data_IF_674713918399
#
_entry.id   IF_674713918399
#
_cell.length_a   1.000
_cell.length_b   1.000
_cell.length_c   1.000
_cell.angle_alpha   90.00
_cell.angle_beta   90.00
_cell.angle_gamma   90.00
#
_symmetry.space_group_name_H-M   'P 1'
#
loop_
_entity.id
_entity.type
_entity.pdbx_description
1 polymer ?
#
# COMPACT_ATOMS: atom_id res chain seq x y z
N UNK A 1 13.19 6.58 -3.16
CA UNK A 1 14.18 7.97 -3.45
C UNK A 1 16.19 7.26 -4.56
N UNK A 2 16.51 6.24 -4.38
CA UNK A 2 17.39 6.03 -4.94
C UNK A 2 17.34 5.56 -6.20
N UNK A 3 15.68 5.44 -6.90
CA UNK A 3 15.69 5.27 -8.27
C UNK A 3 15.51 6.87 -8.91
N UNK A 4 14.61 7.98 -8.35
CA UNK A 4 14.47 9.32 -8.68
C UNK A 4 15.19 9.94 -8.48
N UNK A 5 16.44 10.09 -7.15
CA UNK A 5 17.51 10.90 -7.41
C UNK A 5 18.75 10.18 -7.96
N UNK A 6 18.72 9.45 -8.64
CA UNK A 6 19.69 9.13 -9.64
C UNK A 6 19.20 9.45 -11.24
N UNK A 7 17.75 10.21 -11.66
CA UNK A 7 17.61 10.20 -12.48
C UNK A 7 17.92 12.56 -12.57
N UNK A 8 18.08 12.75 -11.10
CA UNK A 8 18.49 14.29 -10.88
C UNK A 8 19.76 15.16 -11.41
N UNK A 9 20.98 13.57 -11.32
CA UNK A 9 22.12 13.94 -11.96
C UNK A 9 22.14 14.28 -13.04
N UNK A 10 21.76 13.33 -13.78
CA UNK A 10 21.05 13.10 -15.53
C UNK A 10 19.98 14.00 -15.85
N UNK A 11 19.30 14.44 -15.77
CA UNK A 11 18.16 15.77 -15.89
C UNK A 11 18.78 17.19 -15.26
N UNK A 12 19.89 17.20 -14.30
CA UNK A 12 20.19 18.27 -14.23
C UNK A 12 21.42 19.14 -14.82
N UNK A 13 22.31 17.75 -15.35
CA UNK A 13 23.31 18.11 -16.27
C UNK A 13 22.41 18.22 -17.76
N UNK A 14 21.43 17.56 -18.61
CA UNK A 14 21.02 17.92 -19.17
C UNK A 14 20.32 19.45 -19.63
N UNK A 15 19.34 19.93 -18.32
CA UNK A 15 19.04 20.91 -18.21
C UNK A 15 19.81 22.19 -17.79
N UNK A 16 21.35 21.61 -17.87
CA UNK A 16 22.36 22.91 -17.76
C UNK A 16 22.97 22.91 -18.88
N UNK A 17 22.79 21.85 -19.88
CA UNK A 17 23.44 21.81 -21.41
C UNK A 17 22.67 22.37 -21.92
N UNK A 18 21.17 22.21 -22.00
CA UNK A 18 20.72 23.06 -22.64
C UNK A 18 20.09 24.48 -22.50
N UNK A 19 20.54 25.06 -21.58
CA UNK A 19 20.72 26.85 -21.78
C UNK A 19 22.45 26.93 -22.06
N UNK A 20 23.04 26.11 -22.47
CA UNK A 20 24.57 26.14 -22.78
C UNK A 20 24.95 26.24 -24.04
N UNK A 21 23.61 26.20 -24.66
CA UNK A 21 23.35 25.90 -26.52
C UNK A 21 24.28 26.95 -27.41
N UNK A 22 24.81 27.70 -26.66
CA UNK A 22 25.32 28.88 -27.30
C UNK A 22 26.66 28.31 -27.23
N UNK A 23 27.23 27.79 -26.63
CA UNK A 23 28.82 27.09 -26.35
C UNK A 23 29.63 27.02 -27.63
N UNK A 24 30.70 26.75 -27.99
CA UNK A 24 31.78 26.18 -28.65
C UNK A 24 31.70 25.06 -28.87
N UNK A 25 31.89 24.15 -27.34
CA UNK A 25 32.04 22.72 -26.90
C UNK A 25 30.48 22.49 -25.91
N UNK A 26 29.48 22.29 -27.48
CA UNK A 26 28.61 21.99 -27.07
C UNK A 26 28.36 20.36 -27.53
N UNK A 27 28.02 19.12 -26.29
CA UNK A 27 28.01 17.53 -26.84
C UNK A 27 26.68 17.40 -27.21
N UNK A 28 26.94 16.85 -28.54
CA UNK A 28 25.46 16.53 -29.41
C UNK A 28 24.80 15.30 -28.60
N UNK A 29 23.54 15.39 -28.83
CA UNK A 29 22.23 15.35 -28.27
C UNK A 29 22.55 14.02 -28.76
N UNK A 30 23.08 12.82 -30.03
CA UNK A 30 23.20 11.47 -30.39
C UNK A 30 23.97 11.44 -29.30
N UNK A 31 25.17 11.45 -28.86
CA UNK A 31 25.72 10.83 -27.82
C UNK A 31 25.21 10.95 -26.53
N UNK A 32 24.53 11.79 -25.94
CA UNK A 32 23.90 11.92 -25.00
C UNK A 32 22.70 10.51 -25.13
N UNK A 33 22.18 10.43 -25.70
CA UNK A 33 20.99 9.52 -26.01
C UNK A 33 22.03 8.25 -26.00
N UNK A 34 23.26 7.77 -27.08
CA UNK A 34 23.66 6.71 -26.68
C UNK A 34 24.66 6.05 -25.40
N UNK A 35 24.87 7.27 -24.44
CA UNK A 35 25.01 7.15 -23.03
C UNK A 35 23.82 6.95 -22.49
N UNK A 36 22.94 7.33 -22.53
CA UNK A 36 21.56 6.75 -21.84
C UNK A 36 21.09 5.35 -22.09
N UNK A 37 20.88 5.26 -23.56
CA UNK A 37 20.77 3.33 -24.23
C UNK A 37 21.88 2.74 -23.44
N UNK A 38 23.02 3.03 -23.19
CA UNK A 38 23.95 1.65 -22.67
C UNK A 38 23.97 1.76 -21.09
N UNK A 39 23.30 3.13 -20.67
CA UNK A 39 23.29 3.19 -19.34
C UNK A 39 21.53 2.10 -19.09
N UNK A 40 20.59 2.73 -19.66
CA UNK A 40 18.86 1.56 -19.53
C UNK A 40 19.60 0.08 -20.27
N UNK A 41 20.59 0.02 -20.74
CA UNK A 41 20.76 -1.71 -20.62
C UNK A 41 21.83 -2.50 -19.64
N UNK A 42 22.53 -1.81 -18.82
CA UNK A 42 23.18 -1.89 -18.38
C UNK A 42 22.54 -1.92 -16.97
N UNK A 43 21.26 -0.83 -16.69
CA UNK A 43 20.71 -1.21 -15.37
C UNK A 43 19.47 -2.35 -15.09
N UNK A 44 18.86 -2.60 -16.75
CA UNK A 44 18.54 -4.07 -16.99
C UNK A 44 19.45 -5.21 -16.52
N UNK A 45 20.43 -5.27 -17.02
CA UNK A 45 21.46 -6.35 -16.32
C UNK A 45 21.81 -6.40 -14.93
N UNK A 46 21.67 -5.49 -13.99
CA UNK A 46 21.79 -5.18 -12.63
C UNK A 46 20.51 -5.54 -11.41
N UNK A 47 19.24 -5.70 -12.51
CA UNK A 47 18.19 -6.04 -11.95
C UNK A 47 17.78 -7.47 -11.80
N UNK A 48 18.71 -7.96 -12.55
CA UNK A 48 18.66 -10.15 -12.36
C UNK A 48 18.45 -10.37 -10.89
N UNK A 49 17.66 -11.43 -11.10
CA UNK A 49 17.76 -11.50 -9.27
C UNK A 49 19.00 -12.96 -9.06
N UNK A 50 19.09 -13.64 -10.00
CA UNK A 50 19.65 -14.28 -10.06
C UNK A 50 21.10 -14.39 -11.20
N UNK A 51 22.44 -14.38 -10.84
CA UNK A 51 23.51 -13.93 -11.12
C UNK A 51 24.54 -15.33 -11.88
N UNK A 52 24.85 -15.74 -12.79
CA UNK A 52 25.73 -16.71 -12.72
C UNK A 52 27.25 -15.50 -13.14
N UNK A 53 28.35 -16.37 -13.05
CA UNK A 53 29.60 -15.87 -13.38
C UNK A 53 29.94 -14.83 -14.70
N UNK A 54 29.17 -15.55 -15.90
CA UNK A 54 28.99 -14.94 -16.91
C UNK A 54 28.31 -13.35 -16.75
N UNK A 55 27.12 -13.47 -16.30
CA UNK A 55 26.54 -12.46 -16.07
C UNK A 55 27.06 -11.31 -15.56
N UNK A 56 27.70 -11.73 -14.52
CA UNK A 56 28.67 -10.53 -13.56
C UNK A 56 29.80 -10.11 -14.63
N UNK A 57 30.45 -11.30 -15.45
CA UNK A 57 31.67 -10.54 -16.54
C UNK A 57 31.34 -9.52 -17.08
N UNK A 58 29.51 -9.84 -17.84
CA UNK A 58 28.99 -8.93 -18.95
C UNK A 58 28.44 -7.48 -18.25
N UNK A 59 28.33 -8.04 -17.20
CA UNK A 59 27.49 -6.62 -16.61
C UNK A 59 29.04 -5.47 -16.17
N UNK A 60 29.93 -6.35 -15.69
CA UNK A 60 31.28 -5.47 -15.69
C UNK A 60 32.33 -4.80 -16.73
N UNK A 61 32.11 -5.55 -18.13
CA UNK A 61 32.24 -4.96 -19.02
C UNK A 61 31.51 -3.78 -19.71
N UNK A 62 29.63 -3.71 -19.54
CA UNK A 62 28.98 -2.91 -20.09
C UNK A 62 29.34 -1.85 -18.71
N UNK A 63 29.65 -1.79 -17.50
CA UNK A 63 29.57 -0.59 -16.59
C UNK A 63 31.43 -0.09 -17.49
N UNK A 64 32.33 -1.06 -17.75
CA UNK A 64 33.77 -0.25 -18.02
C UNK A 64 33.84 0.63 -19.03
N UNK A 65 32.93 0.20 -20.37
CA UNK A 65 32.45 1.01 -21.62
C UNK A 65 31.62 2.36 -21.40
N UNK A 66 30.32 2.05 -20.93
CA UNK A 66 29.01 3.06 -20.51
C UNK A 66 30.33 3.91 -19.51
N UNK A 67 31.29 3.62 -18.34
CA UNK A 67 31.83 4.75 -17.81
C UNK A 67 32.78 5.83 -18.78
N UNK A 68 33.77 4.74 -19.78
CA UNK A 68 34.53 5.47 -20.02
C UNK A 68 33.73 6.64 -21.22
N UNK A 69 32.44 6.02 -21.60
CA UNK A 69 32.17 7.44 -22.92
C UNK A 69 31.19 8.08 -21.65
N UNK A 70 30.95 7.84 -20.50
CA UNK A 70 30.53 8.95 -19.68
C UNK A 70 31.70 9.86 -19.10
N UNK A 71 32.83 9.33 -18.70
CA UNK A 71 33.91 10.31 -18.22
C UNK A 71 34.59 10.98 -19.64
N UNK A 72 34.35 10.49 -20.41
CA UNK A 72 35.11 11.41 -21.94
C UNK A 72 33.58 12.31 -22.31
N UNK A 73 32.97 12.33 -21.88
CA UNK A 73 31.71 13.60 -22.28
C UNK A 73 31.86 14.51 -21.32
N UNK A 74 31.58 13.97 -19.86
CA UNK A 74 31.06 14.62 -18.97
C UNK A 74 32.07 15.48 -18.15
N UNK A 75 33.65 14.87 -18.07
CA UNK A 75 34.51 15.24 -17.60
C UNK A 75 34.70 16.71 -17.48
N UNK A 76 34.96 17.25 -18.96
CA UNK A 76 35.00 18.57 -18.83
C UNK A 76 34.24 19.84 -18.32
N UNK A 77 32.85 19.21 -17.92
CA UNK A 77 32.09 19.83 -17.18
C UNK A 77 31.63 19.67 -16.22
N UNK A 78 32.46 19.14 -15.23
CA UNK A 78 32.23 18.67 -13.81
C UNK A 78 33.22 19.52 -13.02
N UNK A 79 33.26 20.25 -12.07
CA UNK A 79 34.06 21.05 -11.99
C UNK A 79 34.58 20.05 -10.46
N UNK A 80 34.58 18.87 -10.56
CA UNK A 80 34.74 18.07 -9.38
C UNK A 80 35.27 17.06 -10.30
N UNK A 81 35.80 16.82 -11.56
CA UNK A 81 36.35 15.93 -12.46
C UNK A 81 35.38 14.74 -11.82
N UNK A 82 34.04 14.29 -12.38
CA UNK A 82 33.26 13.69 -11.39
C UNK A 82 33.86 12.72 -10.39
N UNK A 83 34.54 13.15 -9.74
CA UNK A 83 34.54 12.28 -8.11
C UNK A 83 33.33 12.20 -7.30
N UNK A 84 32.65 11.69 -7.74
CA UNK A 84 30.82 11.48 -7.31
C UNK A 84 31.14 9.64 -6.14
N UNK A 85 31.19 9.88 -5.24
CA UNK A 85 31.02 8.84 -4.49
C UNK A 85 30.42 7.46 -5.17
N UNK A 86 29.09 7.96 -5.61
CA UNK A 86 28.23 7.01 -6.45
C UNK A 86 28.91 6.16 -7.57
N UNK A 87 29.44 7.22 -8.41
CA UNK A 87 30.16 6.74 -9.63
C UNK A 87 30.58 5.66 -9.25
N UNK A 88 32.28 5.90 -8.20
CA UNK A 88 32.96 4.88 -7.79
C UNK A 88 32.00 4.09 -7.57
N UNK A 89 31.58 3.97 -6.62
CA UNK A 89 30.94 2.64 -6.05
C UNK A 89 30.23 1.59 -7.01
N UNK A 90 29.40 2.14 -7.98
CA UNK A 90 28.94 1.75 -9.09
C UNK A 90 30.13 1.43 -9.99
N UNK A 91 31.17 1.87 -10.64
CA UNK A 91 32.44 1.42 -11.50
C UNK A 91 33.06 0.24 -11.09
N UNK A 92 33.54 0.74 -9.31
CA UNK A 92 34.54 -0.36 -8.84
C UNK A 92 33.96 -1.64 -8.15
N UNK A 93 33.06 -1.67 -7.23
CA UNK A 93 32.20 -1.98 -6.21
C UNK A 93 31.10 -2.90 -6.48
N UNK A 94 30.12 -2.62 -7.53
CA UNK A 94 29.13 -3.03 -7.44
C UNK A 94 29.30 -4.80 -7.87
N UNK A 95 29.85 -5.12 -9.20
CA UNK A 95 30.60 -6.64 -9.57
C UNK A 95 30.79 -7.11 -7.79
N UNK A 96 31.26 -6.75 -7.19
CA UNK A 96 32.19 -7.61 -5.78
C UNK A 96 31.04 -7.42 -5.23
N UNK A 97 30.12 -6.63 -4.77
CA UNK A 97 28.69 -6.62 -4.56
C UNK A 97 28.32 -7.85 -4.32
N UNK A 98 27.73 -7.60 -6.05
CA UNK A 98 26.92 -8.48 -6.45
C UNK A 98 27.45 -10.32 -5.95
N UNK A 99 28.99 -10.35 -6.38
CA UNK A 99 29.68 -11.85 -5.47
C UNK A 99 29.10 -12.14 -3.95
N UNK A 100 29.21 -11.04 -3.29
CA UNK A 100 29.44 -11.09 -1.39
C UNK A 100 28.00 -11.26 -0.83
N UNK A 101 27.30 -10.64 -1.75
CA UNK A 101 25.71 -10.64 -0.82
C UNK A 101 25.03 -11.12 -2.17
N UNK A 102 25.15 -11.14 -3.50
CA UNK A 102 23.63 -11.38 -4.44
C UNK A 102 23.11 -10.41 -5.29
N UNK A 103 21.98 -10.31 -5.36
CA UNK A 103 21.28 -9.33 -5.93
C UNK A 103 21.09 -7.97 -5.71
N UNK A 104 21.14 -6.98 -6.39
CA UNK A 104 21.18 -5.33 -5.80
C UNK A 104 20.14 -5.14 -5.70
N UNK A 105 19.00 -5.65 -5.96
CA UNK A 105 17.67 -5.40 -5.61
C UNK A 105 17.39 -5.64 -3.94
N UNK A 106 18.06 -6.46 -3.64
CA UNK A 106 18.21 -6.90 -1.89
C UNK A 106 18.96 -5.79 -1.27
N UNK A 107 19.55 -4.87 -1.61
CA UNK A 107 20.08 -3.39 -0.91
C UNK A 107 19.85 -2.48 -1.00
N UNK A 108 18.23 -2.23 -1.96
CA UNK A 108 17.62 -0.98 -2.12
C UNK A 108 16.54 -0.29 -0.65
N UNK A 109 16.88 0.69 -0.32
CA UNK A 109 16.08 1.39 0.50
C UNK A 109 14.55 1.65 0.24
N UNK A 110 14.25 0.89 -1.25
CA UNK A 110 12.79 0.91 -1.79
C UNK A 110 12.06 0.74 -0.88
N UNK A 111 11.77 -0.69 0.01
CA UNK A 111 11.04 -1.23 1.04
C UNK A 111 10.96 -0.38 2.07
N UNK A 112 12.11 0.39 2.59
CA UNK A 112 12.60 0.83 4.02
C UNK A 112 11.60 2.25 4.21
N UNK A 113 11.65 2.79 2.70
CA UNK A 113 11.15 4.43 2.24
C UNK A 113 9.40 4.28 1.82
N UNK A 114 8.81 3.10 1.26
CA UNK A 114 7.51 3.06 1.03
C UNK A 114 7.05 2.37 1.97
N UNK A 115 8.12 1.47 3.55
CA UNK A 115 7.36 1.38 4.59
C UNK A 115 7.16 2.50 5.45
N UNK A 116 7.90 3.46 5.48
CA UNK A 116 8.38 4.51 6.12
C UNK A 116 6.90 5.73 5.85
N UNK A 117 6.60 5.57 4.44
CA UNK A 117 5.54 6.48 3.68
C UNK A 117 4.34 5.85 4.39
N UNK A 118 3.98 5.13 4.37
CA UNK A 118 3.21 3.78 4.73
C UNK A 118 2.35 3.84 6.58
N UNK A 119 4.07 4.00 7.00
CA UNK A 119 3.89 3.69 8.81
C UNK A 119 3.96 4.90 9.16
N UNK A 120 4.81 5.69 8.79
CA UNK A 120 5.27 6.97 9.51
C UNK A 120 4.49 8.25 9.20
N UNK A 121 4.59 8.62 7.58
CA UNK A 121 3.90 9.74 6.59
C UNK A 121 2.65 10.14 6.73
N UNK A 122 2.07 8.75 6.75
CA UNK A 122 0.23 8.53 6.09
C UNK A 122 -0.44 8.93 7.54
N UNK A 123 0.16 7.97 9.04
CA UNK A 123 -0.30 8.44 10.01
C UNK A 123 0.10 9.62 10.62
N UNK A 124 1.31 10.13 10.48
CA UNK A 124 1.56 11.17 10.75
C UNK A 124 0.32 12.47 10.47
N UNK A 125 0.58 12.77 9.06
CA UNK A 125 -0.75 13.57 8.89
C UNK A 125 -2.35 13.42 9.65
N UNK A 126 -2.67 12.10 10.08
CA UNK A 126 -3.82 12.16 10.27
C UNK A 126 -4.23 12.88 12.13
N UNK A 127 -2.78 13.05 12.73
CA UNK A 127 -2.68 13.20 13.93
C UNK A 127 -2.69 14.38 14.19
N UNK A 128 -3.27 14.87 15.49
CA UNK A 128 -3.26 16.43 16.14
C UNK A 128 -2.31 16.68 16.22
N UNK A 129 -1.06 16.14 16.20
CA UNK A 129 0.52 16.92 16.75
C UNK A 129 0.33 16.83 18.14
N UNK A 130 -0.09 16.63 18.70
CA UNK A 130 0.05 15.96 20.73
C UNK A 130 0.22 14.85 20.72
N UNK A 131 1.47 14.10 21.51
CA UNK A 131 1.56 12.86 21.91
C UNK A 131 1.22 11.65 20.57
N UNK A 132 2.66 12.49 19.58
CA UNK A 132 2.69 12.12 18.26
C UNK A 132 3.05 10.49 18.28
N UNK A 133 3.78 9.71 18.87
CA UNK A 133 4.16 8.31 18.68
C UNK A 133 3.11 7.55 19.13
N UNK A 134 2.17 8.00 20.42
CA UNK A 134 0.85 6.94 20.84
C UNK A 134 -0.15 7.31 20.02
N UNK A 135 -0.02 8.60 19.06
CA UNK A 135 -1.23 8.21 18.04
C UNK A 135 -0.96 7.84 16.41
N UNK A 136 0.41 7.46 16.45
CA UNK A 136 0.76 6.77 15.01
C UNK A 136 0.79 5.48 15.22
N UNK A 137 0.95 5.40 16.43
CA UNK A 137 0.59 3.37 16.89
C UNK A 137 -0.48 3.23 16.79
N UNK A 138 -1.39 4.15 17.35
CA UNK A 138 -2.76 3.59 17.34
C UNK A 138 -3.14 3.65 15.95
N UNK A 139 -2.75 4.31 15.00
CA UNK A 139 -3.25 4.79 13.59
C UNK A 139 -3.29 3.30 12.92
N UNK A 140 -1.64 2.77 13.23
CA UNK A 140 -0.93 1.39 12.63
C UNK A 140 -1.74 0.37 12.94
N UNK A 141 -2.29 0.60 14.19
CA UNK A 141 -3.17 -0.49 14.81
C UNK A 141 -4.33 -0.58 14.02
N UNK A 142 -4.75 0.46 13.67
CA UNK A 142 -6.15 0.71 12.99
C UNK A 142 -5.89 0.40 11.44
N UNK A 143 -4.95 0.40 10.85
CA UNK A 143 -4.83 -0.01 9.73
C UNK A 143 -4.31 -1.35 9.31
N UNK A 144 -3.87 -1.79 10.01
CA UNK A 144 -3.55 -3.93 10.94
C UNK A 144 -4.74 -4.32 11.03
N UNK A 145 -5.70 -3.96 11.81
CA UNK A 145 -7.27 -3.73 12.60
C UNK A 145 -8.11 -4.57 10.21
N UNK A 146 -8.51 -3.45 10.18
CA UNK A 146 -8.87 -3.36 8.57
C UNK A 146 -8.09 -3.95 7.60
N UNK A 147 -7.25 -4.96 8.05
CA UNK A 147 -6.66 -6.27 6.98
C UNK A 147 -6.80 -7.26 7.69
N UNK A 148 -7.19 -7.06 8.62
CA UNK A 148 -7.61 -8.87 9.40
C UNK A 148 -8.34 -9.26 9.85
N UNK A 149 -9.73 -8.33 9.99
CA UNK A 149 -10.63 -8.47 10.42
C UNK A 149 -11.98 -7.76 9.57
N UNK A 150 -11.43 -6.60 9.21
CA UNK A 150 -12.67 -5.93 8.30
C UNK A 150 -12.16 -5.99 6.69
N UNK A 151 -13.27 -5.86 5.95
CA UNK A 151 -12.91 -5.62 4.23
C UNK A 151 -13.27 -4.55 4.38
N UNK A 152 -12.07 -3.49 3.21
CA UNK A 152 -12.24 -2.17 3.38
C UNK A 152 -13.22 -2.21 1.78
N UNK A 153 -14.52 -1.21 2.04
CA UNK A 153 -15.40 -1.29 1.23
C UNK A 153 -14.80 -0.25 0.23
N UNK A 154 -13.52 0.05 -0.54
CA UNK A 154 -13.44 1.11 -1.72
C UNK A 154 -13.64 0.70 -3.14
N UNK A 155 -14.09 1.68 -3.55
CA UNK A 155 -13.46 1.77 -5.28
C UNK A 155 -12.14 1.40 -5.82
N UNK A 156 -11.63 0.33 -6.10
CA UNK A 156 -10.76 0.10 -6.69
C UNK A 156 -10.98 0.41 -8.59
N UNK A 157 -10.29 0.76 -9.02
CA UNK A 157 -11.00 0.60 -10.27
C UNK A 157 -9.75 -0.64 -10.58
N UNK A 158 -10.63 -1.65 -11.64
CA UNK A 158 -10.12 -2.99 -11.59
C UNK A 158 -9.31 -2.81 -13.02
N UNK A 159 -7.89 -3.13 -12.93
CA UNK A 159 -7.42 -2.72 -13.89
C UNK A 159 -8.04 -4.24 -15.15
N UNK A 160 -8.18 -4.05 -16.20
CA UNK A 160 -8.62 -4.52 -17.27
C UNK A 160 -9.91 -6.04 -17.49
N UNK A 161 -11.82 -4.83 -17.22
CA UNK A 161 -12.38 -5.16 -17.57
C UNK A 161 -13.00 -4.27 -18.80
N UNK A 162 -12.78 -4.47 -20.23
CA UNK A 162 -12.89 -3.98 -21.46
C UNK A 162 -14.31 -4.22 -21.05
N UNK A 163 -14.95 -2.82 -21.42
CA UNK A 163 -16.51 -2.23 -21.86
C UNK A 163 -17.57 -2.76 -20.91
N UNK A 164 -16.93 -2.05 -19.69
CA UNK A 164 -18.26 -1.49 -18.57
C UNK A 164 -18.82 0.32 -18.58
N UNK A 165 -19.86 0.79 -18.59
CA UNK A 165 -20.46 1.94 -18.35
C UNK A 165 -19.31 2.81 -17.39
N UNK A 166 -18.77 3.83 -17.83
CA UNK A 166 -18.30 4.80 -17.64
C UNK A 166 -19.00 5.63 -16.45
N UNK A 167 -19.95 5.19 -15.41
CA UNK A 167 -20.34 5.93 -13.94
C UNK A 167 -20.01 5.27 -13.11
N UNK A 168 -19.21 6.11 -12.26
CA UNK A 168 -18.79 5.78 -10.73
C UNK A 168 -20.11 5.67 -10.33
N UNK A 169 -20.71 4.56 -9.92
CA UNK A 169 -21.89 4.47 -8.94
C UNK A 169 -21.38 4.58 -7.56
N UNK A 170 -21.38 5.75 -6.90
CA UNK A 170 -20.88 6.56 -5.31
C UNK A 170 -21.66 5.10 -4.45
N UNK A 171 -20.90 4.65 -2.98
CA UNK A 171 -21.58 3.31 -2.40
C UNK A 171 -23.15 4.22 -1.74
N UNK A 172 -23.94 3.33 -1.85
CA UNK A 172 -25.12 3.84 -1.45
C UNK A 172 -25.86 2.96 -0.23
N UNK A 173 -25.68 3.76 1.17
CA UNK A 173 -25.65 2.95 2.00
C UNK A 173 -27.35 2.74 2.77
N UNK A 174 -27.89 2.04 2.90
CA UNK A 174 -29.04 2.21 3.75
C UNK A 174 -29.81 2.61 5.01
N UNK A 175 -30.86 2.51 5.23
CA UNK A 175 -30.94 2.43 6.77
C UNK A 175 -30.09 2.31 7.76
N UNK A 176 -29.48 3.57 8.36
CA UNK A 176 -28.62 3.51 9.74
C UNK A 176 -29.43 2.94 10.74
N UNK A 177 -28.64 1.92 11.47
CA UNK A 177 -29.41 0.95 12.04
C UNK A 177 -28.71 1.47 14.01
N UNK A 178 -27.52 2.03 14.08
CA UNK A 178 -26.76 2.83 15.35
C UNK A 178 -26.01 3.43 14.48
N UNK A 179 -25.74 4.85 15.80
CA UNK A 179 -24.68 5.77 15.66
C UNK A 179 -23.97 5.93 17.50
N UNK A 180 -23.18 5.86 17.55
CA UNK A 180 -22.67 5.61 18.69
C UNK A 180 -21.25 6.41 18.82
N UNK A 181 -20.62 7.20 20.07
CA UNK A 181 -19.01 7.25 19.60
C UNK A 181 -18.29 6.36 20.37
N UNK A 182 -16.99 6.51 20.09
CA UNK A 182 -16.19 5.26 20.94
C UNK A 182 -16.56 5.48 22.80
N UNK A 183 -16.60 6.27 23.16
CA UNK A 183 -16.52 6.97 24.17
C UNK A 183 -17.45 6.18 25.17
N UNK A 184 -18.37 6.15 24.43
CA UNK A 184 -19.76 5.10 24.82
C UNK A 184 -19.89 3.77 24.59
N UNK A 185 -19.35 3.31 23.47
CA UNK A 185 -19.31 2.02 23.14
C UNK A 185 -19.61 1.08 23.42
N UNK A 186 -19.09 0.72 24.63
CA UNK A 186 -19.06 -0.48 25.30
C UNK A 186 -20.39 -0.63 26.11
N UNK A 187 -20.97 0.75 26.72
CA UNK A 187 -22.01 0.70 27.41
C UNK A 187 -23.15 0.84 26.65
N UNK A 188 -22.85 1.42 25.18
CA UNK A 188 -23.95 1.17 24.35
C UNK A 188 -24.52 0.30 23.77
N UNK A 189 -23.67 -0.80 23.00
CA UNK A 189 -23.58 -2.30 22.61
C UNK A 189 -24.00 -3.26 23.64
N UNK A 190 -23.59 -3.18 24.64
CA UNK A 190 -23.57 -4.12 25.83
C UNK A 190 -25.41 -3.90 26.03
N UNK A 191 -25.69 -2.90 26.07
CA UNK A 191 -27.28 -2.44 26.29
C UNK A 191 -28.21 -2.98 25.25
N UNK A 192 -27.45 -3.18 24.23
CA UNK A 192 -27.95 -3.59 22.41
C UNK A 192 -28.11 -5.07 22.77
N UNK A 193 -27.31 -5.67 23.59
CA UNK A 193 -26.31 -7.12 22.78
C UNK A 193 -27.61 -8.12 23.99
N UNK A 194 -28.28 -6.94 25.08
CA UNK A 194 -29.49 -7.34 26.02
C UNK A 194 -31.00 -7.16 25.24
N UNK A 195 -30.95 -7.05 23.75
CA UNK A 195 -32.30 -6.99 23.41
C UNK A 195 -32.68 -8.30 23.14
N UNK A 196 -33.38 -8.86 23.60
CA UNK A 196 -34.05 -10.15 22.80
C UNK A 196 -34.48 -10.42 21.64
N UNK A 197 -34.49 -9.31 21.01
CA UNK A 197 -34.81 -9.30 19.54
C UNK A 197 -33.33 -9.27 18.44
N UNK A 198 -32.43 -8.90 18.91
CA UNK A 198 -31.08 -9.34 18.24
C UNK A 198 -30.59 -10.47 17.91
N UNK A 199 -30.29 -10.78 17.15
CA UNK A 199 -30.14 -12.21 16.24
C UNK A 199 -28.51 -12.56 16.51
N UNK A 200 -27.97 -13.95 16.46
CA UNK A 200 -27.10 -14.35 16.97
C UNK A 200 -25.86 -13.32 15.96
N UNK A 201 -25.57 -12.92 14.67
CA UNK A 201 -24.57 -12.49 14.02
C UNK A 201 -24.34 -11.05 14.29
N UNK A 202 -25.71 -10.41 14.38
CA UNK A 202 -25.81 -9.29 14.84
C UNK A 202 -24.72 -8.91 16.53
N UNK A 203 -25.21 -10.30 17.29
CA UNK A 203 -24.12 -10.17 18.67
C UNK A 203 -23.19 -10.71 18.00
N UNK A 204 -22.98 -11.89 17.64
CA UNK A 204 -21.19 -12.04 17.20
C UNK A 204 -20.65 -10.76 16.84
N UNK A 205 -21.57 -10.12 15.56
CA UNK A 205 -20.57 -8.93 15.37
C UNK A 205 -20.22 -7.96 16.35
N UNK A 206 -21.38 -7.45 17.27
CA UNK A 206 -20.94 -6.68 17.95
C UNK A 206 -19.82 -7.26 19.16
N UNK A 207 -19.57 -7.99 20.09
CA UNK A 207 -18.94 -9.03 20.51
C UNK A 207 -17.29 -9.09 19.75
N UNK A 208 -16.75 -9.40 18.45
CA UNK A 208 -15.97 -8.84 17.56
C UNK A 208 -15.78 -7.80 17.91
N UNK A 209 -16.32 -6.40 17.25
CA UNK A 209 -16.69 -4.98 17.22
C UNK A 209 -16.06 -4.70 18.83
N UNK A 210 -16.42 -5.06 19.62
CA UNK A 210 -15.88 -4.59 21.17
C UNK A 210 -14.24 -5.03 21.80
N UNK A 211 -14.44 -6.55 21.37
CA UNK A 211 -12.85 -6.60 21.37
C UNK A 211 -11.49 -6.36 20.67
N UNK A 212 -12.31 -5.62 19.60
CA UNK A 212 -11.57 -4.85 18.92
C UNK A 212 -10.97 -3.10 19.28
N UNK A 213 -12.07 -3.05 20.26
CA UNK A 213 -12.33 -1.32 20.54
C UNK A 213 -11.23 -1.22 22.03
N UNK A 214 -11.16 -1.90 22.54
CA UNK A 214 -10.35 -1.92 23.66
C UNK A 214 -8.50 -1.53 23.93
N UNK A 215 -8.43 -1.18 22.15
CA UNK A 215 -6.93 -0.11 21.97
C UNK A 215 -7.10 1.04 21.39
N UNK A 216 -8.63 1.75 21.76
CA UNK A 216 -8.67 3.05 20.76
C UNK A 216 -9.13 4.04 21.58
N UNK A 217 -8.89 4.03 22.82
CA UNK A 217 -9.78 5.27 24.23
C UNK A 217 -9.27 6.23 23.94
N UNK A 218 -8.44 7.23 23.14
CA UNK A 218 -8.08 8.38 23.27
C UNK A 218 -8.31 9.72 21.90
N UNK A 219 -8.83 8.52 21.13
CA UNK A 219 -10.13 9.64 19.92
C UNK A 219 -11.13 9.86 20.08
N UNK A 220 -12.12 11.32 19.32
CA UNK A 220 -13.18 11.21 18.92
C UNK A 220 -13.48 10.75 17.91
N UNK A 221 -13.87 9.50 18.17
CA UNK A 221 -14.05 8.28 16.74
C UNK A 221 -15.67 8.02 16.61
N UNK A 222 -16.47 8.22 16.05
CA UNK A 222 -17.91 8.08 15.18
C UNK A 222 -18.06 7.33 15.15
N UNK A 223 -19.09 5.98 15.20
CA UNK A 223 -19.20 4.63 14.30
C UNK A 223 -21.46 4.73 13.93
N UNK A 224 -21.27 4.55 12.42
CA UNK A 224 -22.25 4.91 11.63
C UNK A 224 -22.37 2.86 11.61
N UNK A 225 -23.32 2.38 11.87
CA UNK A 225 -23.68 0.88 11.56
C UNK A 225 -24.73 0.66 10.36
N UNK A 226 -24.76 0.37 9.21
CA UNK A 226 -26.11 0.19 8.57
C UNK A 226 -26.30 -1.18 8.23
N UNK A 227 -27.89 -1.12 7.50
CA UNK A 227 -28.43 -2.24 7.21
C UNK A 227 -27.98 -2.74 6.25
N UNK A 228 -27.21 -2.03 5.39
CA UNK A 228 -26.81 -2.60 4.09
C UNK A 228 -26.22 -1.17 3.34
N UNK A 229 -25.30 -1.71 2.17
CA UNK A 229 -24.71 -1.15 1.13
C UNK A 229 -25.14 -1.29 -0.40
N UNK A 230 -25.26 -0.40 -1.23
CA UNK A 230 -24.94 -1.21 -2.74
C UNK A 230 -23.99 -0.57 -3.15
N UNK A 231 -23.51 -1.95 -3.88
CA UNK A 231 -21.97 -1.49 -4.02
C UNK A 231 -21.91 -1.47 -5.53
N UNK A 232 -21.04 -1.46 -6.30
CA UNK A 232 -20.68 -0.99 -8.17
C UNK A 232 -21.59 -1.70 -8.86
N UNK A 233 -22.10 -1.69 -9.25
CA UNK A 233 -23.37 -2.48 -10.80
C UNK A 233 -24.36 -2.58 -9.66
N UNK A 234 -25.02 -2.45 -8.90
CA UNK A 234 -26.15 -2.47 -7.97
C UNK A 234 -26.29 -3.91 -6.93
N UNK A 235 -25.52 -4.39 -6.92
CA UNK A 235 -24.90 -5.61 -5.91
C UNK A 235 -25.04 -5.18 -4.49
N UNK A 236 -26.06 -5.91 -3.77
CA UNK A 236 -26.86 -5.26 -2.56
C UNK A 236 -25.78 -6.48 -1.38
N UNK A 237 -25.23 -5.47 -0.48
CA UNK A 237 -24.73 -6.12 0.57
C UNK A 237 -25.81 -5.79 1.53
N UNK A 238 -25.94 -6.43 2.52
CA UNK A 238 -26.66 -6.45 3.54
C UNK A 238 -26.14 -7.05 5.02
N UNK A 239 -26.35 -6.57 6.10
CA UNK A 239 -26.42 -6.95 7.76
C UNK A 239 -27.39 -5.83 8.40
N UNK A 240 -28.36 -7.00 8.36
CA UNK A 240 -29.29 -6.47 8.65
C UNK A 240 -30.64 -7.65 9.70
N UNK A 241 -30.48 -7.20 11.10
CA UNK A 241 -31.27 -7.95 11.95
C UNK A 241 -33.00 -8.29 11.97
N UNK A 242 -33.49 -7.32 11.16
CA UNK A 242 -34.98 -7.35 10.92
C UNK A 242 -35.16 -6.68 9.77
N UNK A 243 -34.92 -7.36 8.59
CA UNK A 243 -35.37 -7.43 7.51
C UNK A 243 -36.84 -8.16 6.63
N UNK A 244 -37.74 -7.85 7.05
CA UNK A 244 -39.10 -7.76 6.53
C UNK A 244 -39.55 -9.09 7.67
N UNK A 245 -39.13 -8.91 8.58
CA UNK A 245 -39.08 -9.94 10.17
C UNK A 245 -38.22 -11.14 10.05
N UNK A 246 -37.38 -10.59 8.93
CA UNK A 246 -36.25 -11.97 9.27
C UNK A 246 -34.56 -11.51 9.12
N UNK A 247 -33.62 -12.26 9.64
CA UNK A 247 -33.02 -11.32 9.42
C UNK A 247 -32.10 -11.71 8.51
N UNK A 248 -30.88 -10.72 7.78
CA UNK A 248 -30.44 -10.99 6.38
C UNK A 248 -29.35 -10.43 6.80
N UNK A 249 -27.82 -11.30 6.47
CA UNK A 249 -26.45 -11.52 6.50
C UNK A 249 -25.79 -12.09 5.08
N UNK A 250 -25.03 -11.19 4.25
CA UNK A 250 -24.39 -11.52 3.53
C UNK A 250 -23.54 -12.53 3.19
N UNK A 251 -23.62 -13.59 2.43
CA UNK A 251 -22.07 -14.05 2.10
C UNK A 251 -21.42 -13.50 1.21
N UNK A 252 -20.19 -13.22 1.13
CA UNK A 252 -19.10 -12.74 -0.02
C UNK A 252 -17.87 -13.68 -0.53
N UNK A 253 -17.59 -13.36 -1.54
CA UNK A 253 -16.16 -13.74 -1.94
C UNK A 253 -15.39 -12.77 -2.14
N UNK A 254 -14.54 -12.44 -1.72
CA UNK A 254 -13.13 -12.15 -1.25
C UNK A 254 -11.52 -12.21 -2.19
N UNK A 255 -11.32 -11.73 -2.84
CA UNK A 255 -10.11 -11.59 -3.54
C UNK A 255 -8.71 -11.31 -2.74
N UNK A 256 -8.46 -12.50 -2.05
CA UNK A 256 -7.46 -11.86 -0.97
C UNK A 256 -6.06 -11.76 -1.60
N UNK A 257 -5.83 -10.52 -1.00
CA UNK A 257 -3.97 -10.02 -1.77
C UNK A 257 -3.30 -11.58 -1.70
N UNK A 258 -2.07 -11.89 -2.73
CA UNK A 258 -1.59 -12.61 -2.90
C UNK A 258 -0.27 -12.51 -1.93
N UNK A 259 0.32 -11.39 -1.00
CA UNK A 259 0.88 -11.37 0.17
C UNK A 259 0.06 -11.74 1.19
N UNK A 260 -1.24 -11.58 1.46
CA UNK A 260 -2.21 -12.49 2.46
C UNK A 260 -2.44 -14.14 2.11
N UNK A 261 -2.51 -14.40 1.22
CA UNK A 261 -3.17 -15.73 1.03
C UNK A 261 -2.27 -17.18 1.58
N UNK A 262 -1.40 -16.82 2.32
CA UNK A 262 -1.04 -18.02 3.40
C UNK A 262 -1.83 -18.29 4.30
N UNK A 263 -2.32 -17.02 5.18
CA UNK A 263 -3.21 -17.07 6.29
C UNK A 263 -4.58 -17.76 5.61
N UNK A 264 -4.91 -18.14 4.50
CA UNK A 264 -6.28 -18.27 4.08
C UNK A 264 -6.42 -19.75 3.46
N UNK A 265 -7.53 -20.84 3.85
CA UNK A 265 -7.94 -21.89 2.59
C UNK A 265 -8.72 -20.90 1.45
N UNK A 266 -7.86 -20.52 0.41
CA UNK A 266 -8.38 -19.83 -0.25
C UNK A 266 -8.93 -20.99 -1.54
N UNK A 267 -9.57 -21.07 -2.30
CA UNK A 267 -10.02 -21.63 -3.44
C UNK A 267 -9.94 -20.31 -4.68
N UNK A 268 -8.49 -20.42 -5.60
CA UNK A 268 -7.82 -19.74 -6.53
C UNK A 268 -7.88 -18.04 -6.52
N UNK A 269 -7.41 -18.19 -4.85
CA UNK A 269 -6.94 -16.74 -4.27
C UNK A 269 -8.23 -16.11 -3.88
N UNK A 270 -9.73 -16.77 -3.94
CA UNK A 270 -10.78 -16.34 -3.59
C UNK A 270 -10.99 -16.89 -2.27
N UNK A 271 -11.35 -16.45 -1.17
CA UNK A 271 -11.93 -16.67 0.02
C UNK A 271 -13.85 -16.36 0.40
N UNK A 272 -14.39 -16.92 1.21
CA UNK A 272 -15.78 -16.66 1.53
C UNK A 272 -15.57 -16.17 2.81
N UNK A 273 -17.01 -15.15 2.47
CA UNK A 273 -17.06 -14.96 4.66
C UNK A 273 -18.47 -14.32 4.49
N UNK A 274 -18.88 -14.63 5.63
CA UNK A 274 -20.28 -13.48 6.27
C UNK A 274 -20.02 -12.51 6.38
N UNK A 275 -21.06 -11.36 6.46
CA UNK A 275 -21.28 -9.93 6.50
C UNK A 275 -21.64 -9.72 7.99
N UNK A 276 -21.07 -9.52 9.11
CA UNK A 276 -21.70 -9.21 10.07
C UNK A 276 -22.04 -7.70 10.76
N UNK A 277 -21.14 -6.79 10.30
CA UNK A 277 -21.55 -5.22 10.03
C UNK A 277 -21.26 -4.96 9.10
N UNK A 278 -22.06 -3.86 8.88
CA UNK A 278 -21.32 -2.40 8.14
C UNK A 278 -21.20 -1.04 8.59
N UNK A 279 -19.95 -0.67 8.75
CA UNK A 279 -19.60 0.08 9.39
C UNK A 279 -18.70 1.76 8.84
N UNK A 280 -19.69 2.96 8.89
CA UNK A 280 -18.54 4.10 8.96
C UNK A 280 -18.07 4.35 9.46
N UNK A 281 -16.79 4.66 9.62
CA UNK A 281 -15.74 5.24 11.00
C UNK A 281 -15.38 7.01 10.67
N UNK A 282 -16.04 7.78 11.68
CA UNK A 282 -14.98 8.80 11.41
C UNK A 282 -14.31 9.40 12.02
N UNK A 283 -13.46 9.85 11.65
CA UNK A 283 -11.90 10.68 12.42
C UNK A 283 -11.96 11.85 12.88
N UNK A 284 -12.01 12.56 13.78
CA UNK A 284 -11.62 13.82 13.89
C UNK A 284 -12.03 14.63 12.65
N UNK A 285 -13.35 14.22 12.29
CA UNK A 285 -14.06 15.51 11.18
C UNK A 285 -13.09 14.70 9.80
N UNK A 286 -12.34 13.83 9.18
CA UNK A 286 -11.52 13.75 8.00
C UNK A 286 -12.91 12.59 7.76
N UNK A 287 -12.44 12.43 5.75
CA UNK A 287 -13.03 11.48 5.13
C UNK A 287 -13.52 10.12 6.16
N UNK A 288 -14.56 9.64 5.87
CA UNK A 288 -14.58 8.60 6.33
C UNK A 288 -14.74 7.26 5.87
N UNK A 289 -13.93 6.40 6.83
CA UNK A 289 -13.75 4.96 6.30
C UNK A 289 -14.53 4.07 6.14
N UNK A 290 -15.23 3.45 5.24
CA UNK A 290 -16.22 2.30 5.49
C UNK A 290 -15.50 1.10 5.43
N UNK A 291 -16.17 0.32 6.03
CA UNK A 291 -15.69 -0.94 6.38
C UNK A 291 -16.86 -2.39 6.43
N UNK A 292 -16.68 -3.13 6.16
CA UNK A 292 -17.38 -4.75 6.75
C UNK A 292 -16.69 -5.72 7.78
N UNK A 293 -17.40 -5.36 8.79
CA UNK A 293 -17.01 -6.34 9.78
C UNK A 293 -17.48 -8.14 9.14
N UNK A 294 -16.36 -9.36 8.73
CA UNK A 294 -16.86 -10.48 8.49
C UNK A 294 -16.35 -11.73 8.90
N UNK A 295 -17.13 -12.46 9.27
CA UNK A 295 -17.06 -13.93 9.80
C UNK A 295 -16.16 -14.72 8.25
N UNK A 296 -15.07 -15.06 8.99
CA UNK A 296 -14.25 -16.11 7.51
C UNK A 296 -14.95 -17.40 7.64
N UNK A 297 -15.06 -18.26 6.71
CA UNK A 297 -15.35 -19.40 6.59
C UNK A 297 -13.85 -20.12 6.53
N UNK A 298 -13.16 -19.40 5.76
CA UNK A 298 -11.89 -20.27 5.24
C UNK A 298 -10.79 -19.74 5.35
N UNK A 299 -10.80 -18.87 7.07
CA UNK A 299 -9.54 -19.19 8.01
C UNK A 299 -8.48 -19.95 8.56
N UNK A 300 -7.28 -19.66 8.10
CA UNK A 300 -6.23 -21.31 8.34
C UNK A 300 -6.07 -21.43 9.93
N UNK A 301 -6.17 -20.28 10.80
CA UNK A 301 -5.38 -20.21 11.65
C UNK A 301 -7.06 -20.36 12.84
N UNK A 302 -6.97 -21.31 13.90
CA UNK A 302 -7.52 -20.99 15.08
C UNK A 302 -6.63 -20.06 16.45
N UNK A 303 -7.65 -19.62 16.64
CA UNK A 303 -6.95 -18.81 17.88
C UNK A 303 -6.07 -19.46 18.52
N UNK A 304 -4.53 -18.73 18.68
CA UNK A 304 -3.95 -19.50 19.61
C UNK A 304 -4.28 -18.26 21.02
N UNK A 305 -5.14 -18.81 22.07
CA UNK A 305 -5.17 -18.02 23.20
C UNK A 305 -3.70 -18.12 23.82
N UNK A 306 -3.15 -16.43 23.61
CA UNK A 306 -2.02 -16.37 24.49
C UNK A 306 -3.16 -15.29 25.42
#
# INVERSE_FOLDING_TARGET
MLALKKFEIFFGMSYNLYQDSKRPNFIKNNKITEIYLKWNKMYLLSRKENYEESDITRLQESINEWAKLFIELFEEYSSSKLQFPKLHSWVFHICSSIREFGAINGYTTETYESLHKDYVKKPYKLTNKKEIEKQIMKIISILFWSRKFSVNLRPEKFPDAKEIPKIPIALKYSKKLYEFCIQNAEIYIQTRMNDPDLEKEMKLGFEKFLECLDAYLDFYIKFCIYSGVTLFYGTKMRANNKFHKRPIFSNIAIEINPDEIFEYTSDNGVCFAQVLLITEIIINYEEPMYLALVQWYNFKSPITNF
#
